data_IF_802500463628
#
_entry.id   IF_802500463628
#
_cell.length_a   1.000
_cell.length_b   1.000
_cell.length_c   1.000
_cell.angle_alpha   90.00
_cell.angle_beta   90.00
_cell.angle_gamma   90.00
#
_symmetry.space_group_name_H-M   'P 1'
#
loop_
_entity.id
_entity.type
_entity.pdbx_description
1 polymer ?
#
# COMPACT_ATOMS: atom_id res chain seq x y z
N UNK A 1 -8.15 2.52 -34.57
CA UNK A 1 -7.38 1.11 -33.72
C UNK A 1 -5.97 1.52 -32.35
N UNK A 2 -6.51 1.14 -31.52
CA UNK A 2 -5.14 1.74 -30.89
C UNK A 2 -3.87 1.06 -31.68
N UNK A 3 -2.91 1.44 -32.01
CA UNK A 3 -1.24 1.24 -32.54
C UNK A 3 -0.52 0.17 -31.45
N UNK A 4 -0.13 -1.21 -32.01
CA UNK A 4 0.17 -1.99 -31.29
C UNK A 4 1.76 -1.22 -31.19
N UNK A 5 2.45 -0.37 -31.11
CA UNK A 5 3.45 0.02 -30.68
C UNK A 5 2.98 0.55 -29.26
N UNK A 6 2.07 1.76 -29.00
CA UNK A 6 1.39 2.43 -28.12
C UNK A 6 1.28 1.19 -26.91
N UNK A 7 0.62 -0.02 -27.58
CA UNK A 7 0.13 -0.89 -25.92
C UNK A 7 1.49 -1.79 -25.79
N UNK A 8 2.94 -2.16 -27.00
CA UNK A 8 3.80 -2.33 -26.08
C UNK A 8 4.18 -1.59 -25.30
N UNK A 9 4.54 -0.40 -25.69
CA UNK A 9 5.19 1.07 -24.81
C UNK A 9 4.57 1.17 -23.80
N UNK A 10 3.45 1.43 -23.03
CA UNK A 10 2.78 0.97 -22.18
C UNK A 10 2.51 -0.05 -21.29
N UNK A 11 2.99 -0.81 -21.96
CA UNK A 11 3.26 -3.08 -20.96
C UNK A 11 4.60 -2.44 -20.37
N UNK A 12 5.62 -1.95 -21.20
CA UNK A 12 6.91 -1.67 -20.87
C UNK A 12 7.22 -0.82 -19.73
N UNK A 13 6.39 -0.03 -19.71
CA UNK A 13 6.78 1.18 -18.66
C UNK A 13 5.51 1.09 -17.57
N UNK A 14 5.09 0.71 -17.70
CA UNK A 14 4.23 -0.39 -16.73
C UNK A 14 4.54 -1.06 -15.57
N UNK A 15 5.13 -2.67 -16.58
CA UNK A 15 6.24 -3.45 -16.18
C UNK A 15 7.55 -2.26 -14.99
N UNK A 16 8.00 -1.55 -15.89
CA UNK A 16 9.42 -1.25 -15.03
C UNK A 16 8.65 -0.45 -13.63
N UNK A 17 7.44 0.47 -13.91
CA UNK A 17 7.02 1.40 -12.35
C UNK A 17 7.05 -0.31 -11.69
N UNK A 18 5.88 -1.21 -11.98
CA UNK A 18 5.64 -2.09 -11.09
C UNK A 18 7.18 -2.64 -10.19
N UNK A 19 7.99 -2.84 -11.10
CA UNK A 19 9.46 -3.53 -10.24
C UNK A 19 10.14 -2.18 -9.51
N UNK A 20 9.59 -1.44 -10.05
CA UNK A 20 10.33 0.01 -9.40
C UNK A 20 9.76 0.19 -7.96
N UNK A 21 8.09 -0.34 -7.73
CA UNK A 21 7.48 0.13 -6.35
C UNK A 21 7.53 -1.10 -5.94
N UNK A 22 8.04 -2.34 -6.45
CA UNK A 22 8.10 -3.32 -5.32
C UNK A 22 9.40 -3.42 -4.47
N UNK A 23 10.62 -3.11 -5.10
CA UNK A 23 11.71 -3.58 -4.89
C UNK A 23 11.86 -1.77 -3.75
N UNK A 24 11.33 -0.89 -3.80
CA UNK A 24 11.55 0.68 -3.46
C UNK A 24 10.02 0.44 -1.80
N UNK A 25 9.68 -0.73 -2.07
CA UNK A 25 7.89 -1.19 -0.92
C UNK A 25 7.71 0.37 -1.30
N UNK A 26 7.11 1.02 -2.36
CA UNK A 26 6.34 1.74 -2.46
C UNK A 26 4.75 1.15 -2.47
N UNK A 27 3.93 1.14 -1.80
CA UNK A 27 2.39 1.06 -1.85
C UNK A 27 1.10 2.35 -2.36
N UNK A 28 0.61 1.74 -3.12
CA UNK A 28 -0.54 3.23 -3.19
C UNK A 28 -2.29 2.55 -2.31
N UNK A 29 -2.99 3.41 -2.02
CA UNK A 29 -4.67 3.04 -1.49
C UNK A 29 -5.24 4.28 -2.36
N UNK A 30 -6.40 3.40 -2.21
CA UNK A 30 -7.68 4.58 -3.02
C UNK A 30 -8.43 4.25 -1.64
N UNK A 31 -9.58 5.43 -1.23
CA UNK A 31 -10.47 5.04 -0.80
C UNK A 31 -11.78 5.93 -1.44
N UNK A 32 -12.79 4.95 -1.98
CA UNK A 32 -14.01 5.72 -2.11
C UNK A 32 -14.70 6.15 -1.27
N UNK A 33 -14.97 7.55 -0.99
CA UNK A 33 -15.79 8.15 -0.26
C UNK A 33 -17.46 8.08 -0.27
N UNK A 34 -17.89 7.62 -1.73
CA UNK A 34 -19.56 7.03 -1.70
C UNK A 34 -19.79 5.62 -1.46
N UNK A 35 -18.56 5.26 -1.71
CA UNK A 35 -19.10 3.11 -1.56
C UNK A 35 -18.19 2.94 -0.19
N UNK A 36 -17.56 3.54 -0.07
CA UNK A 36 -16.68 2.62 1.20
C UNK A 36 -15.73 2.06 1.39
N UNK A 37 -15.19 1.29 -0.08
CA UNK A 37 -14.75 0.63 -0.76
C UNK A 37 -13.27 1.18 -0.73
N UNK A 38 -12.20 0.26 -0.47
CA UNK A 38 -10.76 0.45 -0.03
C UNK A 38 -10.08 -0.59 -0.91
N UNK A 39 -9.32 0.32 -1.91
CA UNK A 39 -8.52 -0.42 -2.74
C UNK A 39 -6.42 -0.17 -2.40
N UNK A 40 -6.38 -1.52 -2.14
CA UNK A 40 -4.99 -1.79 -1.95
C UNK A 40 -4.16 -1.69 -3.16
N UNK A 41 -2.79 -1.39 -3.38
CA UNK A 41 -1.91 -2.03 -4.75
C UNK A 41 -1.50 -3.73 -3.28
N UNK A 42 -0.90 -4.30 -4.28
CA UNK A 42 0.00 -5.55 -3.86
C UNK A 42 1.29 -4.77 -3.08
N UNK A 43 1.88 -4.21 -3.53
CA UNK A 43 2.76 -3.83 -2.23
C UNK A 43 2.19 -3.30 -1.04
N UNK A 44 1.50 -2.82 -0.94
CA UNK A 44 0.33 -2.56 -0.26
C UNK A 44 0.15 -3.15 1.33
N UNK A 45 -0.19 -4.22 0.68
CA UNK A 45 -0.34 -5.68 1.47
C UNK A 45 0.62 -6.18 1.71
N UNK A 46 1.84 -6.53 0.85
CA UNK A 46 3.20 -6.52 1.40
C UNK A 46 3.95 -5.90 2.56
N UNK A 47 3.71 -4.36 2.78
CA UNK A 47 4.13 -3.61 3.59
C UNK A 47 3.29 -4.12 4.80
N UNK A 48 1.61 -3.96 4.81
CA UNK A 48 1.23 -4.55 5.86
C UNK A 48 1.48 -5.80 6.27
N UNK A 49 2.28 -6.61 5.57
CA UNK A 49 2.49 -8.26 6.11
C UNK A 49 0.86 -9.01 5.87
N UNK A 50 -0.01 -8.67 4.83
CA UNK A 50 -0.85 -9.29 5.01
C UNK A 50 -1.47 -10.35 3.42
N UNK A 51 -2.57 -11.08 3.17
CA UNK A 51 -1.93 -11.74 2.29
C UNK A 51 -2.82 -10.89 0.95
N UNK A 52 -2.35 -11.54 -0.42
CA UNK A 52 -2.31 -11.04 -1.69
C UNK A 52 -4.17 -10.79 -1.72
N UNK A 53 -4.70 -11.46 -1.54
CA UNK A 53 -6.01 -11.56 -1.07
C UNK A 53 -7.04 -10.70 -0.50
N UNK A 54 -6.26 -9.73 0.47
CA UNK A 54 -6.80 -9.59 1.34
C UNK A 54 -7.76 -8.69 1.16
N UNK A 55 -8.94 -8.51 1.22
CA UNK A 55 -9.37 -6.90 0.78
C UNK A 55 -9.85 -6.24 2.24
N UNK A 56 -9.26 -4.97 2.31
CA UNK A 56 -9.13 -3.81 3.30
C UNK A 56 -10.72 -3.32 3.17
N UNK A 57 -11.08 -2.77 4.56
CA UNK A 57 -12.09 -2.10 5.13
C UNK A 57 -11.24 -0.84 5.61
N UNK A 58 -12.82 -0.26 5.41
CA UNK A 58 -12.21 1.24 6.40
C UNK A 58 -11.80 1.06 7.78
N UNK A 59 -12.49 0.05 8.50
CA UNK A 59 -12.32 -0.33 10.10
C UNK A 59 -10.92 -0.97 10.45
N UNK A 60 -10.46 -1.81 9.26
CA UNK A 60 -9.17 -2.78 9.01
C UNK A 60 -7.76 -1.73 9.03
N UNK A 61 -8.47 -0.90 8.14
CA UNK A 61 -7.23 0.35 7.66
C UNK A 61 -6.98 1.03 8.79
N UNK A 62 -8.56 1.66 9.74
CA UNK A 62 -7.96 2.70 10.97
C UNK A 62 -7.17 1.60 11.88
N UNK A 63 -7.54 0.44 11.88
CA UNK A 63 -6.66 -0.42 13.00
C UNK A 63 -5.44 -0.46 12.45
N UNK A 64 -4.58 -0.96 11.69
CA UNK A 64 -3.45 -0.75 11.05
C UNK A 64 -2.54 0.61 11.90
N UNK A 65 -3.28 1.75 11.82
CA UNK A 65 -3.42 3.50 11.86
C UNK A 65 -2.82 3.12 13.36
N UNK A 66 -4.36 2.84 13.89
CA UNK A 66 -3.86 3.07 15.80
C UNK A 66 -2.59 2.10 16.01
N UNK A 67 -2.64 0.67 15.62
CA UNK A 67 -1.32 0.16 15.86
C UNK A 67 -0.08 0.51 15.86
N UNK A 68 0.23 1.21 14.73
CA UNK A 68 1.17 2.01 14.55
C UNK A 68 1.50 3.41 15.08
N UNK A 69 0.42 4.10 15.71
CA UNK A 69 0.69 5.34 16.17
C UNK A 69 0.88 4.81 18.24
N UNK A 70 0.42 3.31 18.36
CA UNK A 70 0.41 2.67 19.73
C UNK A 70 1.91 2.79 19.92
N UNK A 71 2.79 1.77 19.03
CA UNK A 71 4.14 1.37 18.76
C UNK A 71 5.25 2.32 18.73
N UNK A 72 5.21 3.31 18.26
CA UNK A 72 5.39 4.90 18.49
C UNK A 72 5.48 5.42 19.16
N UNK A 73 4.48 5.53 20.50
CA UNK A 73 4.37 5.83 21.68
C UNK A 73 5.41 5.38 22.60
N UNK A 74 5.20 3.87 22.35
CA UNK A 74 6.20 2.88 23.46
C UNK A 74 7.34 3.18 23.00
N UNK A 75 7.95 3.41 22.16
CA UNK A 75 9.58 3.60 21.34
C UNK A 75 9.96 4.84 22.23
N UNK A 76 8.93 5.95 22.62
CA UNK A 76 9.26 7.36 22.92
C UNK A 76 9.07 7.01 24.35
N UNK A 77 8.14 6.03 24.93
CA UNK A 77 8.42 5.67 26.54
C UNK A 77 9.93 5.28 26.83
N UNK A 78 10.29 4.40 26.29
CA UNK A 78 11.91 3.63 25.94
C UNK A 78 13.02 4.44 26.28
N UNK A 79 12.95 5.63 25.41
CA UNK A 79 14.67 6.17 25.19
C UNK A 79 13.94 7.76 25.96
N UNK A 80 13.20 7.85 27.28
CA UNK A 80 13.11 8.62 28.68
C UNK A 80 13.92 8.07 29.68
N UNK A 81 14.33 6.99 29.58
CA UNK A 81 14.81 5.95 30.77
C UNK A 81 16.44 6.14 30.69
N UNK A 82 16.93 6.82 30.08
CA UNK A 82 18.71 6.87 29.70
C UNK A 82 18.97 7.86 29.97
#
# INVERSE_FOLDING_TARGET
MPNKKTERDLRRVKDLLNKTNQTAMVGGWELDLETNKVDWTRVTRDIFEVPNYFMPTRDTVLTFFKKTARMARNYHGLLRLQ
#
